data_IF_052747515110
#
_entry.id   IF_052747515110
#
_cell.length_a   1.000
_cell.length_b   1.000
_cell.length_c   1.000
_cell.angle_alpha   90.00
_cell.angle_beta   90.00
_cell.angle_gamma   90.00
#
_symmetry.space_group_name_H-M   'P 1'
#
loop_
_entity.id
_entity.type
_entity.pdbx_description
1 polymer ?
#
# COMPACT_ATOMS: atom_id res chain seq x y z
N UNK A 1 -15.43 -7.32 6.66
CA UNK A 1 -15.81 -6.11 7.03
C UNK A 1 -15.54 -5.62 5.13
N UNK A 2 -14.15 -6.01 4.40
CA UNK A 2 -14.20 -5.66 3.13
C UNK A 2 -14.89 -5.88 2.12
N UNK A 3 -15.13 -4.74 1.06
CA UNK A 3 -15.85 -4.75 0.18
C UNK A 3 -15.15 -6.16 -0.82
N UNK A 4 -15.83 -5.95 -1.68
CA UNK A 4 -15.48 -7.00 -3.71
C UNK A 4 -14.21 -6.41 -3.85
N UNK A 5 -14.09 -4.69 -4.06
CA UNK A 5 -13.06 -4.22 -4.32
C UNK A 5 -13.05 -3.01 -3.46
N UNK A 6 -11.88 -3.32 -3.06
CA UNK A 6 -11.30 -2.22 -1.80
C UNK A 6 -9.43 -2.75 -1.36
N UNK A 7 -9.03 -1.70 -0.93
CA UNK A 7 -7.61 -1.28 -0.57
C UNK A 7 -7.53 -1.47 0.88
N UNK A 8 -6.34 -2.32 1.33
CA UNK A 8 -5.86 -2.34 2.62
C UNK A 8 -4.68 -1.67 3.09
N UNK A 9 -4.26 -0.64 3.73
CA UNK A 9 -3.00 0.42 4.02
C UNK A 9 -2.75 -0.42 5.35
N UNK A 10 -1.50 -1.32 5.35
CA UNK A 10 -1.04 -2.27 6.58
C UNK A 10 0.39 -1.76 6.94
N UNK A 11 0.29 -0.93 7.84
CA UNK A 11 1.51 -0.81 8.64
C UNK A 11 2.12 -1.85 9.15
N UNK A 12 3.30 -2.39 8.73
CA UNK A 12 4.09 -3.00 9.37
C UNK A 12 5.23 -3.04 10.02
N UNK A 13 5.36 -1.57 10.18
CA UNK A 13 6.68 -1.15 11.38
C UNK A 13 8.07 -1.60 10.46
N UNK A 14 9.06 -1.41 11.26
CA UNK A 14 10.16 -1.65 10.59
C UNK A 14 10.95 -3.29 10.33
N UNK A 15 10.43 -4.32 11.00
CA UNK A 15 10.56 -5.71 11.33
C UNK A 15 9.90 -6.82 10.30
N UNK A 16 8.35 -6.27 10.64
CA UNK A 16 7.26 -7.46 10.09
C UNK A 16 6.60 -7.68 9.04
N UNK A 17 7.79 -7.08 7.83
CA UNK A 17 7.12 -7.17 6.84
C UNK A 17 6.54 -8.17 6.01
N UNK A 18 7.35 -9.52 6.28
CA UNK A 18 6.90 -11.04 5.97
C UNK A 18 5.33 -11.54 6.42
N UNK A 19 5.18 -11.22 7.94
CA UNK A 19 4.35 -10.90 8.28
C UNK A 19 3.14 -10.76 7.89
N UNK A 20 3.18 -9.13 7.59
CA UNK A 20 2.42 -8.40 6.95
C UNK A 20 1.99 -9.26 5.28
N UNK A 21 3.19 -9.85 4.79
CA UNK A 21 2.25 -10.20 3.57
C UNK A 21 1.76 -11.05 3.63
N UNK A 22 1.92 -12.19 4.69
CA UNK A 22 1.03 -13.24 4.75
C UNK A 22 -0.15 -12.94 5.70
N UNK A 23 -0.18 -11.88 6.43
CA UNK A 23 -1.67 -11.55 6.66
C UNK A 23 -2.57 -10.70 5.64
N UNK A 24 -1.55 -9.94 4.68
CA UNK A 24 -2.81 -9.90 3.31
C UNK A 24 -3.29 -10.65 2.30
N UNK A 25 -2.34 -11.63 2.29
CA UNK A 25 -2.72 -13.20 1.48
C UNK A 25 -3.56 -14.06 2.38
N UNK A 26 -3.79 -13.53 3.44
CA UNK A 26 -4.83 -14.42 4.48
C UNK A 26 -6.01 -13.70 4.71
N UNK A 27 -6.03 -12.28 4.57
CA UNK A 27 -7.06 -11.68 4.05
C UNK A 27 -8.01 -11.54 3.12
N UNK A 28 -6.88 -12.14 1.88
CA UNK A 28 -7.73 -12.43 0.57
C UNK A 28 -7.00 -10.95 -0.57
N UNK A 29 -5.83 -10.08 -0.06
CA UNK A 29 -5.70 -9.23 -0.25
C UNK A 29 -4.77 -9.80 -1.29
N UNK A 30 -4.38 -9.38 -2.44
CA UNK A 30 -2.76 -9.73 -2.98
C UNK A 30 -1.73 -8.03 -2.79
N UNK A 31 -0.57 -8.12 -2.13
CA UNK A 31 0.07 -6.73 -2.22
C UNK A 31 0.31 -6.37 -3.58
N UNK A 32 0.50 -4.55 -3.90
CA UNK A 32 0.11 -4.22 -4.93
C UNK A 32 1.68 -2.80 -5.09
N UNK A 33 1.25 -2.15 -3.70
CA UNK A 33 2.62 -1.04 -3.37
C UNK A 33 2.63 -1.23 -2.05
N UNK A 34 4.29 -0.84 -1.80
CA UNK A 34 4.85 -0.22 -0.35
C UNK A 34 5.29 0.74 -0.06
N UNK A 35 4.63 1.43 0.59
CA UNK A 35 4.66 3.16 0.86
C UNK A 35 5.99 2.77 2.01
N UNK A 36 7.15 4.05 1.77
CA UNK A 36 8.24 4.09 2.95
C UNK A 36 7.76 5.24 3.29
N UNK A 37 7.63 5.26 4.85
CA UNK A 37 7.86 6.08 5.51
C UNK A 37 10.02 6.67 5.95
N UNK A 38 9.99 7.30 5.41
CA UNK A 38 11.65 7.66 5.97
C UNK A 38 11.92 8.46 6.92
N UNK A 39 12.79 8.19 7.59
CA UNK A 39 12.79 9.49 9.17
C UNK A 39 13.88 10.26 8.68
N UNK A 40 13.61 11.27 8.92
CA UNK A 40 15.16 12.75 8.87
C UNK A 40 15.10 12.66 10.28
N UNK A 41 16.48 13.29 10.60
CA UNK A 41 17.46 13.61 11.76
C UNK A 41 17.80 14.55 11.39
N UNK A 42 17.57 15.76 10.82
CA UNK A 42 17.76 17.20 10.79
C UNK A 42 17.97 18.31 12.15
N UNK A 43 17.14 17.16 13.21
CA UNK A 43 17.27 18.11 13.96
C UNK A 43 17.60 17.47 15.15
N UNK A 44 18.13 16.24 15.02
CA UNK A 44 18.59 15.12 15.81
C UNK A 44 19.52 15.87 16.81
N UNK A 45 19.80 15.46 17.93
CA UNK A 45 21.03 16.15 18.94
C UNK A 45 22.02 15.05 18.70
N UNK A 46 23.49 15.82 18.82
CA UNK A 46 24.60 15.20 18.42
C UNK A 46 25.56 15.18 19.75
N UNK A 47 25.62 14.08 19.53
CA UNK A 47 26.49 13.49 21.30
C UNK A 47 28.40 14.19 20.73
N UNK A 48 29.10 14.45 22.10
CA UNK A 48 30.51 14.95 22.03
C UNK A 48 31.17 14.16 20.95
N UNK A 49 31.10 13.09 19.95
CA UNK A 49 31.82 12.69 19.18
C UNK A 49 31.18 12.61 18.19
N UNK A 50 29.97 13.95 17.42
CA UNK A 50 29.51 13.87 16.36
C UNK A 50 28.86 12.62 15.86
N UNK A 51 28.39 11.85 17.06
CA UNK A 51 27.09 10.82 16.48
C UNK A 51 26.02 11.69 16.89
N UNK A 52 24.75 11.31 16.01
CA UNK A 52 23.69 11.78 15.83
C UNK A 52 22.82 10.90 17.13
N UNK A 53 22.76 11.16 18.45
CA UNK A 53 21.75 10.87 19.43
C UNK A 53 20.59 10.17 19.00
N UNK A 54 20.06 8.98 19.01
CA UNK A 54 18.66 8.12 18.65
C UNK A 54 17.98 8.83 19.77
N UNK A 55 16.96 8.97 19.82
CA UNK A 55 15.86 8.71 20.79
C UNK A 55 15.23 6.98 20.84
N UNK A 56 15.04 6.65 19.89
CA UNK A 56 14.93 5.29 19.52
C UNK A 56 15.70 4.47 19.57
N UNK A 57 16.33 3.52 20.69
CA UNK A 57 17.67 2.24 20.31
C UNK A 57 15.78 0.90 20.42
N UNK A 58 15.98 -0.04 19.34
CA UNK A 58 15.72 -1.32 19.46
C UNK A 58 16.27 -2.09 20.27
N UNK A 59 16.11 -2.46 21.29
CA UNK A 59 16.73 -3.62 22.07
C UNK A 59 16.84 -4.83 22.01
N UNK A 60 17.84 -5.42 21.17
CA UNK A 60 17.85 -7.01 20.71
C UNK A 60 17.75 -7.05 19.52
N UNK A 61 17.80 -5.88 18.10
CA UNK A 61 18.33 -5.62 17.18
C UNK A 61 19.18 -6.43 16.31
N UNK A 62 19.06 -7.89 15.56
CA UNK A 62 19.66 -8.34 14.71
C UNK A 62 19.68 -7.65 13.53
N UNK A 63 19.55 -6.15 13.12
CA UNK A 63 19.93 -5.84 12.03
C UNK A 63 21.85 -5.51 11.69
N UNK A 64 22.02 -5.29 10.90
CA UNK A 64 23.12 -5.12 10.41
C UNK A 64 23.16 -3.47 9.92
N UNK A 65 22.15 -2.96 9.27
CA UNK A 65 22.22 -1.42 9.09
C UNK A 65 21.23 -0.65 10.34
N UNK A 66 21.19 0.31 9.95
CA UNK A 66 20.43 1.22 10.93
C UNK A 66 19.25 1.02 10.35
N UNK A 67 17.97 0.69 11.02
CA UNK A 67 16.28 1.32 10.29
C UNK A 67 16.36 2.49 11.03
N UNK A 68 15.44 3.19 9.52
CA UNK A 68 15.47 4.85 9.70
C UNK A 68 14.04 5.15 8.64
N UNK A 69 13.59 4.05 8.70
CA UNK A 69 12.21 3.98 7.99
C UNK A 69 10.94 3.06 8.63
N UNK A 70 9.63 2.99 8.02
CA UNK A 70 8.80 2.50 7.98
C UNK A 70 7.89 2.14 7.20
N UNK A 71 7.53 1.17 7.04
CA UNK A 71 6.84 0.35 5.72
C UNK A 71 5.67 0.23 5.79
N UNK A 72 4.57 0.45 4.85
CA UNK A 72 3.17 0.66 4.68
C UNK A 72 3.10 -0.35 3.64
N UNK A 73 2.43 -1.60 3.71
CA UNK A 73 1.91 -2.50 2.56
C UNK A 73 1.00 -2.14 1.63
N UNK A 74 0.79 -1.90 1.06
CA UNK A 74 -1.01 -1.45 -0.04
C UNK A 74 -1.31 -2.87 -0.57
N UNK A 75 -2.53 -3.90 0.14
CA UNK A 75 -3.22 -4.36 -0.65
C UNK A 75 -4.25 -4.53 -1.66
N UNK A 76 -4.60 -4.98 -2.51
CA UNK A 76 -5.81 -4.79 -3.20
C UNK A 76 -6.85 -6.32 -3.53
N UNK A 77 -7.74 -5.73 -3.33
CA UNK A 77 -8.89 -7.04 -3.27
C UNK A 77 -9.87 -6.96 -4.21
N UNK A 78 -10.05 -7.74 -5.02
CA UNK A 78 -10.76 -7.72 -6.02
C UNK A 78 -10.15 -7.83 -7.35
N UNK A 79 -10.64 -7.23 -9.10
CA UNK A 79 -10.06 -7.00 -10.01
C UNK A 79 -10.29 -5.84 -9.90
N UNK A 80 -8.87 -4.93 -10.49
CA UNK A 80 -9.27 -3.51 -10.89
C UNK A 80 -7.81 -3.55 -11.32
N UNK A 81 -8.82 -2.44 -13.00
CA UNK A 81 -7.14 -1.69 -13.65
C UNK A 81 -7.72 -0.16 -14.13
N UNK A 82 -6.81 0.27 -13.96
CA UNK A 82 -6.47 1.69 -14.15
C UNK A 82 -7.01 2.72 -14.92
N UNK A 83 -7.11 1.89 -16.59
CA UNK A 83 -7.63 2.17 -17.64
C UNK A 83 -9.30 2.50 -17.75
N UNK A 84 -10.20 1.50 -16.60
CA UNK A 84 -11.56 1.27 -16.77
C UNK A 84 -12.38 1.73 -15.72
N UNK A 85 -11.27 1.51 -14.10
CA UNK A 85 -12.02 1.71 -12.93
C UNK A 85 -11.65 3.15 -12.69
N UNK A 86 -11.69 4.30 -13.41
CA UNK A 86 -11.29 5.66 -13.11
C UNK A 86 -12.34 6.30 -12.27
N UNK A 87 -13.29 5.72 -12.24
CA UNK A 87 -14.37 6.41 -11.09
C UNK A 87 -14.04 5.76 -9.60
N UNK A 88 -13.14 5.10 -9.52
CA UNK A 88 -13.01 4.03 -8.17
C UNK A 88 -11.71 4.42 -7.66
N UNK A 89 -10.74 4.83 -8.99
CA UNK A 89 -9.16 5.03 -8.21
C UNK A 89 -8.61 6.59 -9.16
N UNK A 90 -7.97 7.12 -8.61
CA UNK A 90 -7.05 8.10 -9.45
C UNK A 90 -5.40 7.30 -9.17
N UNK A 91 -4.97 6.87 -9.98
CA UNK A 91 -3.51 6.21 -9.91
C UNK A 91 -2.64 7.20 -10.45
N UNK A 92 -1.71 6.72 -9.97
CA UNK A 92 0.10 7.47 -9.88
C UNK A 92 -0.42 9.35 -9.54
N UNK A 93 -1.10 9.58 -8.82
CA UNK A 93 -1.04 11.32 -8.25
C UNK A 93 -0.16 11.10 -7.10
N UNK A 94 0.01 10.42 -6.57
CA UNK A 94 1.15 10.31 -5.55
C UNK A 94 1.85 8.89 -5.77
N UNK A 95 3.56 9.27 -4.61
CA UNK A 95 4.44 8.29 -4.46
C UNK A 95 4.35 7.49 -3.51
N UNK A 96 5.37 6.38 -3.41
CA UNK A 96 5.20 5.68 -2.31
C UNK A 96 6.44 5.93 -1.61
N UNK A 97 6.66 7.61 -1.26
CA UNK A 97 7.17 7.65 -0.20
C UNK A 97 6.85 8.74 0.49
N UNK A 98 7.12 8.43 1.75
CA UNK A 98 6.64 9.54 2.43
C UNK A 98 8.37 9.98 3.26
N UNK A 99 8.31 11.64 3.93
CA UNK A 99 9.50 11.91 4.38
C UNK A 99 9.21 13.08 5.49
N UNK A 100 9.52 12.58 7.06
CA UNK A 100 8.98 13.27 7.85
C UNK A 100 9.97 13.26 8.88
N UNK A 101 10.50 13.84 10.18
CA UNK A 101 11.64 14.05 11.07
C UNK A 101 10.94 13.22 11.53
N UNK A 102 11.94 12.48 12.17
CA UNK A 102 11.92 11.64 13.56
C UNK A 102 11.04 12.10 14.40
N UNK A 103 10.22 11.34 14.72
CA UNK A 103 9.04 12.12 16.09
C UNK A 103 9.49 11.88 17.62
N UNK A 104 9.52 12.15 18.68
CA UNK A 104 9.76 11.88 19.82
C UNK A 104 9.99 10.83 20.41
N UNK A 105 10.62 10.42 21.10
CA UNK A 105 10.67 9.11 21.92
C UNK A 105 9.71 8.43 21.94
N UNK A 106 9.44 7.38 21.83
CA UNK A 106 7.75 6.67 22.51
C UNK A 106 6.77 6.95 21.83
N UNK A 107 6.87 7.85 20.33
CA UNK A 107 5.66 8.66 19.68
C UNK A 107 5.05 7.07 18.86
N UNK A 108 4.01 7.11 18.88
CA UNK A 108 3.29 5.76 17.83
C UNK A 108 2.60 6.76 16.98
N UNK A 109 2.78 7.64 16.53
CA UNK A 109 2.10 8.82 15.76
C UNK A 109 2.79 8.64 14.08
N UNK A 110 1.62 7.91 13.13
CA UNK A 110 2.21 7.74 11.85
C UNK A 110 1.79 8.90 11.37
N UNK A 111 2.45 9.40 9.85
CA UNK A 111 2.83 10.43 8.89
C UNK A 111 1.11 11.06 8.76
N UNK A 112 0.58 12.10 8.67
CA UNK A 112 -0.54 12.89 8.20
C UNK A 112 -0.83 12.74 6.78
N UNK A 113 -0.04 12.76 5.83
CA UNK A 113 0.62 12.69 4.48
C UNK A 113 -0.54 10.80 4.37
N UNK A 114 -0.38 10.43 4.93
CA UNK A 114 -1.11 9.13 4.36
C UNK A 114 -2.29 8.68 4.26
N UNK A 115 -2.98 9.77 5.23
CA UNK A 115 -4.25 10.22 4.89
C UNK A 115 -4.89 10.44 3.52
N UNK A 116 -3.69 11.63 3.07
CA UNK A 116 -3.99 12.39 1.53
C UNK A 116 -4.15 11.73 0.81
N UNK A 117 -2.22 10.37 1.13
CA UNK A 117 -2.51 9.36 -0.26
C UNK A 117 -3.48 8.56 -0.40
N UNK A 118 -4.41 8.24 0.36
CA UNK A 118 -5.30 7.11 0.15
C UNK A 118 -6.71 7.81 -0.12
N UNK A 119 -6.37 9.06 0.29
CA UNK A 119 -7.74 10.04 -0.43
C UNK A 119 -7.89 10.32 -1.88
N UNK A 120 -6.63 10.72 -1.74
CA UNK A 120 -6.34 10.69 -3.43
C UNK A 120 -6.34 9.63 -4.40
N UNK A 121 -5.82 8.80 -3.54
CA UNK A 121 -5.80 7.29 -5.02
C UNK A 121 -7.21 6.78 -4.88
N UNK A 122 -7.90 6.61 -3.61
CA UNK A 122 -9.30 5.56 -3.77
C UNK A 122 -10.56 6.65 -3.55
N UNK A 123 -11.35 6.92 -4.63
CA UNK A 123 -12.63 7.33 -4.24
C UNK A 123 -13.74 6.97 -4.11
N UNK A 124 -13.33 5.63 -3.33
CA UNK A 124 -14.58 5.16 -2.15
C UNK A 124 -14.36 5.79 -1.11
N UNK A 125 -15.39 6.34 -0.23
CA UNK A 125 -15.85 7.02 0.59
C UNK A 125 -15.97 6.37 2.32
N UNK A 126 -15.95 4.93 2.09
CA UNK A 126 -16.54 4.33 3.60
C UNK A 126 -14.79 3.91 3.73
N UNK A 127 -14.27 4.97 4.60
CA UNK A 127 -12.74 4.17 4.94
C UNK A 127 -12.81 4.23 6.46
N UNK A 128 -12.22 3.14 6.92
CA UNK A 128 -12.04 2.83 8.24
C UNK A 128 -10.40 2.36 8.67
N UNK A 129 -10.25 3.45 9.96
CA UNK A 129 -8.83 2.84 10.22
C UNK A 129 -9.48 2.10 11.45
N UNK A 130 -8.36 1.19 11.79
CA UNK A 130 -8.54 0.27 12.91
C UNK A 130 -6.70 0.52 13.75
N UNK A 131 -7.36 0.59 14.90
CA UNK A 131 -6.61 0.74 16.17
C UNK A 131 -5.71 2.54 16.09
N UNK A 132 -6.96 3.41 15.80
CA UNK A 132 -6.74 4.60 15.80
C UNK A 132 -6.67 5.22 17.24
N UNK A 133 -6.86 6.20 17.49
CA UNK A 133 -6.36 6.87 19.16
C UNK A 133 -7.42 8.23 18.63
N UNK A 134 -8.05 9.07 19.82
CA UNK A 134 -8.71 10.09 19.57
C UNK A 134 -7.78 11.52 18.58
N UNK A 135 -6.11 11.23 18.83
CA UNK A 135 -5.55 12.03 17.43
C UNK A 135 -5.75 11.88 15.93
N UNK A 136 -6.83 10.66 15.93
CA UNK A 136 -6.52 10.35 14.65
C UNK A 136 -7.93 10.40 14.13
N UNK A 137 -9.27 10.87 14.51
CA UNK A 137 -10.49 11.28 14.51
C UNK A 137 -10.21 12.10 13.03
N UNK A 138 -10.81 11.82 12.23
CA UNK A 138 -10.39 12.64 10.97
C UNK A 138 -12.12 12.88 10.05
N UNK A 139 -12.50 13.43 9.49
CA UNK A 139 -13.91 13.73 8.40
C UNK A 139 -13.59 12.68 7.32
N UNK A 140 -14.65 12.09 7.56
CA UNK A 140 -14.48 11.21 6.09
C UNK A 140 -14.13 9.25 6.14
N UNK A 141 -13.98 9.73 7.44
CA UNK A 141 -13.66 7.90 8.27
C UNK A 141 -14.16 7.53 9.00
N UNK A 142 -14.10 6.35 9.36
CA UNK A 142 -14.40 5.76 10.63
C UNK A 142 -13.22 5.28 11.31
N UNK A 143 -12.94 5.35 12.48
CA UNK A 143 -11.94 5.56 13.36
C UNK A 143 -12.41 4.73 14.19
N UNK A 144 -11.55 3.24 14.84
CA UNK A 144 -12.40 2.08 15.82
C UNK A 144 -10.80 1.93 16.48
N UNK A 145 -10.61 2.07 18.15
CA UNK A 145 -9.28 1.37 18.80
C UNK A 145 -9.89 1.04 19.80
N UNK A 146 -9.18 0.69 21.18
CA UNK A 146 -9.25 0.95 22.62
C UNK A 146 -8.85 1.63 23.11
N UNK A 147 -8.07 2.59 22.69
CA UNK A 147 -7.79 3.78 23.28
C UNK A 147 -8.48 5.03 22.96
N UNK A 148 -9.73 4.79 22.20
CA UNK A 148 -10.71 6.20 22.08
C UNK A 148 -11.23 6.18 23.31
N UNK A 149 -11.46 7.76 23.78
CA UNK A 149 -12.21 8.09 24.85
C UNK A 149 -13.34 8.37 24.87
N UNK A 150 -14.39 8.02 23.31
CA UNK A 150 -15.45 8.69 23.15
C UNK A 150 -15.92 7.72 22.09
N UNK A 151 -17.17 7.82 21.51
CA UNK A 151 -17.90 7.08 21.22
C UNK A 151 -19.03 7.62 20.48
N UNK A 152 -19.41 7.20 18.99
CA UNK A 152 -20.54 8.07 18.36
C UNK A 152 -21.20 7.18 17.98
N UNK A 153 -20.30 6.23 17.74
CA UNK A 153 -21.00 5.10 16.62
C UNK A 153 -22.84 4.87 16.33
N UNK A 154 -23.64 5.00 15.64
CA UNK A 154 -24.25 4.55 15.18
C UNK A 154 -24.23 3.96 13.67
N UNK A 155 -24.57 2.59 13.48
CA UNK A 155 -24.73 1.98 12.22
C UNK A 155 -24.95 2.35 11.42
N UNK A 156 -26.37 2.94 12.04
CA UNK A 156 -27.41 3.11 10.58
C UNK A 156 -27.32 4.84 9.91
N UNK A 157 -26.77 5.60 10.95
CA UNK A 157 -26.46 7.01 10.62
C UNK A 157 -25.50 6.47 9.51
N UNK A 158 -25.05 5.58 9.83
CA UNK A 158 -23.80 6.10 8.81
C UNK A 158 -23.64 5.44 7.60
N UNK A 159 -24.86 4.10 7.77
CA UNK A 159 -25.32 3.45 6.31
C UNK A 159 -25.68 4.49 5.62
N UNK A 160 -26.62 5.06 5.97
CA UNK A 160 -27.60 6.25 5.65
C UNK A 160 -26.46 7.33 4.69
N UNK A 161 -25.66 7.73 4.75
CA UNK A 161 -24.49 8.53 4.19
C UNK A 161 -23.87 7.93 2.75
N UNK A 162 -23.92 6.78 2.76
CA UNK A 162 -23.42 5.79 1.89
C UNK A 162 -25.07 5.22 0.68
N UNK A 163 -25.91 5.79 0.87
CA UNK A 163 -27.42 4.88 0.26
C UNK A 163 -27.74 6.16 -1.22
N UNK A 164 -27.79 5.37 -1.93
CA UNK A 164 -27.92 6.02 -3.72
C UNK A 164 -26.56 5.68 -3.96
N UNK A 165 -27.14 6.59 -5.75
CA UNK A 165 -25.91 6.54 -6.23
C UNK A 165 -25.31 8.20 -6.96
N UNK A 166 -25.72 9.15 -6.71
CA UNK A 166 -25.19 10.06 -6.55
C UNK A 166 -24.27 10.46 -6.11
N UNK A 167 -23.01 11.73 -6.79
CA UNK A 167 -21.86 11.66 -6.69
C UNK A 167 -21.69 13.66 -6.83
N UNK A 168 -20.44 13.92 -6.28
CA UNK A 168 -19.89 14.99 -6.08
C UNK A 168 -19.77 15.17 -7.67
N UNK A 169 -19.99 15.99 -8.46
CA UNK A 169 -20.80 17.57 -8.23
C UNK A 169 -22.25 17.69 -7.96
N UNK A 170 -23.25 16.54 -7.77
CA UNK A 170 -24.34 16.62 -8.08
C UNK A 170 -24.60 16.75 -6.47
N UNK A 171 -24.16 16.02 -5.50
CA UNK A 171 -24.24 15.68 -3.97
C UNK A 171 -22.95 17.23 -3.41
N UNK A 172 -23.53 18.06 -2.91
CA UNK A 172 -22.89 19.24 -2.07
C UNK A 172 -22.76 19.19 -0.32
N UNK A 173 -22.90 18.07 0.12
CA UNK A 173 -22.95 17.45 1.52
C UNK A 173 -22.24 16.03 1.70
N UNK A 174 -22.60 15.37 2.41
CA UNK A 174 -21.79 14.19 3.10
C UNK A 174 -22.97 13.06 2.36
N UNK A 175 -24.42 13.57 2.17
CA UNK A 175 -24.32 12.38 1.91
C UNK A 175 -25.17 12.29 0.09
N UNK A 176 -24.63 10.95 0.03
CA UNK A 176 -25.45 10.35 -1.42
C UNK A 176 -24.06 9.54 -2.36
N UNK A 177 -24.56 8.82 -1.81
CA UNK A 177 -23.31 7.09 -2.91
C UNK A 177 -22.33 6.67 -2.02
N UNK A 178 -21.68 6.03 -2.62
CA UNK A 178 -20.43 5.02 -1.88
C UNK A 178 -19.34 5.59 -2.71
N UNK A 179 -19.20 6.75 -3.53
CA UNK A 179 -17.99 7.16 -4.58
C UNK A 179 -18.08 8.86 -4.50
N UNK A 180 -16.89 9.14 -4.46
CA UNK A 180 -16.86 10.75 -4.01
C UNK A 180 -17.37 11.48 -5.66
N UNK A 181 -17.09 10.58 -7.09
CA UNK A 181 -17.15 11.51 -8.18
C UNK A 181 -15.86 11.69 -8.85
N UNK A 182 -15.29 12.98 -9.54
CA UNK A 182 -14.69 13.43 -10.08
C UNK A 182 -15.38 14.39 -10.83
N UNK A 183 -14.45 15.63 -11.18
CA UNK A 183 -14.79 16.70 -11.81
C UNK A 183 -14.10 16.56 -13.02
N UNK A 184 -14.60 17.50 -14.48
CA UNK A 184 -13.59 17.38 -15.54
C UNK A 184 -12.70 18.21 -15.56
N UNK A 185 -11.95 19.12 -14.51
CA UNK A 185 -10.51 19.47 -14.10
C UNK A 185 -9.76 18.09 -13.82
N UNK A 186 -10.18 17.86 -12.70
CA UNK A 186 -9.70 16.40 -11.60
C UNK A 186 -9.31 15.58 -13.16
N UNK A 187 -10.41 15.54 -13.77
CA UNK A 187 -9.92 14.15 -15.04
C UNK A 187 -8.80 14.72 -16.12
N UNK A 188 -9.04 16.28 -16.13
CA UNK A 188 -7.98 16.81 -17.46
C UNK A 188 -6.88 16.61 -16.69
N UNK A 189 -6.49 16.95 -15.52
CA UNK A 189 -5.11 17.08 -15.07
C UNK A 189 -4.72 16.01 -14.30
N UNK A 190 -5.06 14.22 -14.00
CA UNK A 190 -4.67 13.56 -13.54
C UNK A 190 -3.88 12.40 -14.70
N UNK A 191 -3.32 12.07 -13.93
CA UNK A 191 -2.49 10.81 -14.72
C UNK A 191 -3.01 9.91 -15.39
N UNK A 192 -3.20 9.55 -17.13
CA UNK A 192 -3.81 8.65 -17.52
C UNK A 192 -3.24 7.87 -18.38
N UNK A 193 -2.68 6.48 -18.70
CA UNK A 193 -2.18 6.14 -19.79
C UNK A 193 -2.27 6.18 -21.01
N UNK A 194 -1.42 6.39 -21.82
CA UNK A 194 -1.03 6.89 -23.13
C UNK A 194 -3.02 6.16 -23.87
N UNK A 195 -3.22 6.56 -25.10
CA UNK A 195 -4.06 5.98 -25.81
C UNK A 195 -3.22 5.72 -27.01
N UNK A 196 -3.20 4.00 -27.42
CA UNK A 196 -2.10 3.58 -28.60
C UNK A 196 -3.03 4.15 -29.35
N UNK A 197 -2.56 4.72 -30.42
CA UNK A 197 -3.26 4.68 -31.58
C UNK A 197 -3.61 3.19 -32.41
N UNK A 198 -4.55 2.79 -33.05
CA UNK A 198 -4.97 2.08 -33.50
C UNK A 198 -6.48 0.96 -32.82
N UNK A 199 -6.63 0.97 -31.90
CA UNK A 199 -7.80 0.26 -31.32
C UNK A 199 -9.30 0.95 -31.52
N UNK A 200 -9.53 2.38 -32.53
CA UNK A 200 -10.57 2.89 -32.78
C UNK A 200 -11.24 2.95 -33.89
N UNK A 201 -11.48 1.69 -33.81
CA UNK A 201 -12.65 0.62 -35.09
C UNK A 201 -12.85 -0.68 -35.25
N UNK A 202 -14.12 -0.87 -33.90
CA UNK A 202 -14.37 -1.96 -34.15
C UNK A 202 -15.98 -1.95 -33.09
N UNK A 203 -16.86 -0.77 -33.24
CA UNK A 203 -18.40 -0.71 -32.90
C UNK A 203 -18.75 0.21 -33.76
N UNK A 204 -19.41 -0.19 -34.99
CA UNK A 204 -20.45 -0.26 -35.94
C UNK A 204 -20.32 -1.36 -37.24
N UNK A 205 -22.27 -1.62 -37.12
CA UNK A 205 -22.65 -1.67 -38.30
C UNK A 205 -22.34 -3.64 -38.57
N UNK A 206 -23.22 -4.49 -37.99
CA UNK A 206 -23.86 -5.92 -38.70
C UNK A 206 -24.31 -5.71 -39.74
N UNK A 207 -23.81 -6.00 -40.83
CA UNK A 207 -24.96 -5.92 -42.07
C UNK A 207 -24.13 -6.64 -43.09
N UNK A 208 -24.54 -7.73 -43.60
CA UNK A 208 -24.18 -8.31 -44.86
C UNK A 208 -23.23 -9.42 -44.79
N UNK A 209 -23.56 -10.67 -44.95
CA UNK A 209 -23.23 -11.75 -46.07
C UNK A 209 -22.07 -11.72 -46.73
N UNK A 210 -20.71 -12.33 -47.02
CA UNK A 210 -20.07 -12.88 -48.35
C UNK A 210 -19.27 -13.81 -47.79
N UNK A 211 -18.66 -14.59 -48.41
CA UNK A 211 -17.69 -15.67 -47.92
C UNK A 211 -16.18 -15.54 -48.73
N UNK A 212 -15.26 -16.06 -48.67
CA UNK A 212 -14.34 -16.10 -49.42
C UNK A 212 -13.26 -16.17 -48.48
N UNK A 213 -12.46 -17.74 -48.36
CA UNK A 213 -10.81 -17.72 -47.18
C UNK A 213 -9.87 -17.02 -47.92
N UNK A 214 -9.01 -16.87 -46.99
CA UNK A 214 -7.74 -17.01 -46.68
C UNK A 214 -7.14 -17.35 -45.52
N UNK A 215 -6.45 -18.00 -45.03
CA UNK A 215 -6.10 -18.55 -43.24
C UNK A 215 -4.48 -17.61 -43.69
N UNK A 216 -4.67 -16.30 -42.57
CA UNK A 216 -3.43 -15.99 -42.72
C UNK A 216 -3.12 -16.10 -41.15
N UNK A 217 -1.74 -17.07 -40.75
CA UNK A 217 -1.14 -16.93 -39.58
C UNK A 217 -1.06 -15.80 -38.99
N UNK A 218 -1.40 -15.47 -37.71
CA UNK A 218 -1.39 -14.84 -37.22
C UNK A 218 -0.65 -15.02 -36.07
N UNK A 219 0.72 -14.65 -36.07
CA UNK A 219 1.52 -15.21 -34.75
C UNK A 219 1.17 -14.47 -33.02
N UNK A 220 0.62 -14.62 -33.26
CA UNK A 220 -0.28 -14.90 -31.37
C UNK A 220 0.86 -14.53 -30.57
N UNK A 221 1.41 -13.28 -30.13
CA UNK A 221 2.68 -12.69 -29.02
C UNK A 221 1.65 -12.69 -27.85
N UNK A 222 2.19 -13.88 -27.55
CA UNK A 222 1.49 -14.73 -26.35
C UNK A 222 2.44 -13.92 -25.46
N UNK A 223 3.53 -13.21 -24.95
CA UNK A 223 4.67 -13.04 -24.68
C UNK A 223 4.12 -12.26 -23.28
N UNK A 224 2.80 -12.11 -23.30
CA UNK A 224 3.03 -10.58 -22.47
C UNK A 224 2.20 -11.33 -20.89
N UNK A 225 1.72 -12.52 -20.91
CA UNK A 225 0.92 -12.70 -19.89
C UNK A 225 1.43 -13.92 -19.04
N UNK A 226 2.52 -14.39 -18.96
CA UNK A 226 4.02 -14.84 -18.21
C UNK A 226 3.85 -14.33 -17.04
N UNK A 227 3.92 -14.69 -16.20
CA UNK A 227 4.32 -14.00 -14.85
C UNK A 227 5.81 -14.02 -14.66
N UNK A 228 6.24 -13.44 -14.30
CA UNK A 228 7.86 -13.05 -14.54
C UNK A 228 8.21 -14.52 -13.70
N UNK A 229 9.52 -14.65 -14.14
CA UNK A 229 10.16 -15.74 -13.09
C UNK A 229 10.53 -16.11 -11.98
N UNK A 230 10.21 -16.48 -11.13
CA UNK A 230 10.12 -16.69 -9.65
C UNK A 230 12.11 -16.40 -8.95
N UNK A 231 12.55 -16.40 -9.99
CA UNK A 231 14.52 -16.41 -9.70
C UNK A 231 15.14 -15.12 -9.91
N UNK A 232 15.70 -14.09 -9.64
CA UNK A 232 16.42 -13.03 -9.75
C UNK A 232 16.83 -13.38 -8.27
N UNK A 233 17.98 -14.55 -8.78
CA UNK A 233 19.73 -14.65 -8.59
C UNK A 233 19.86 -14.35 -6.78
N UNK A 234 19.89 -15.66 -6.48
CA UNK A 234 21.04 -15.61 -5.19
C UNK A 234 21.91 -16.12 -5.88
N UNK A 235 22.38 -14.36 -5.62
CA UNK A 235 24.01 -14.70 -6.04
C UNK A 235 24.84 -14.51 -4.48
N UNK A 236 24.91 -15.47 -3.52
CA UNK A 236 25.68 -15.70 -3.08
C UNK A 236 26.80 -16.77 -2.96
N UNK A 237 27.81 -16.54 -2.89
CA UNK A 237 28.61 -17.27 -3.10
C UNK A 237 28.78 -18.18 -2.14
N UNK A 238 28.98 -19.88 -2.55
CA UNK A 238 28.65 -20.99 -1.60
C UNK A 238 29.86 -20.33 -0.70
N UNK A 239 29.33 -21.20 0.74
CA UNK A 239 30.00 -21.41 1.69
C UNK A 239 30.73 -22.19 1.64
N UNK A 240 32.24 -21.64 2.38
CA UNK A 240 33.16 -23.02 2.76
C UNK A 240 32.82 -24.40 3.55
N UNK A 241 33.20 -25.33 2.66
CA UNK A 241 33.00 -26.85 3.50
C UNK A 241 33.40 -27.07 5.04
N UNK A 242 32.81 -26.79 6.05
CA UNK A 242 33.88 -26.72 7.55
C UNK A 242 34.74 -28.67 7.36
N UNK A 243 35.77 -28.56 6.96
CA UNK A 243 36.50 -29.51 7.94
C UNK A 243 36.50 -30.18 8.98
N UNK A 244 35.55 -31.00 8.99
CA UNK A 244 35.84 -32.05 10.32
C UNK A 244 36.98 -32.95 10.57
N UNK A 245 37.93 -31.51 11.28
CA UNK A 245 38.80 -32.41 12.43
C UNK A 245 39.91 -31.17 12.46
N UNK A 246 39.72 -30.39 13.47
CA UNK A 246 40.01 -29.39 14.83
C UNK A 246 39.71 -29.64 16.30
N UNK A 247 40.10 -30.81 16.76
CA UNK A 247 40.33 -31.35 18.05
C UNK A 247 39.88 -30.07 18.65
N UNK A 248 39.23 -29.91 19.67
CA UNK A 248 39.11 -29.10 20.96
C UNK A 248 39.74 -28.79 22.32
N UNK A 249 40.66 -28.23 22.96
CA UNK A 249 41.42 -28.03 23.90
C UNK A 249 40.60 -27.77 25.38
N UNK A 250 40.67 -28.86 26.40
CA UNK A 250 40.13 -28.78 27.79
C UNK A 250 40.13 -27.53 28.19
N UNK A 251 39.06 -27.51 28.95
CA UNK A 251 38.93 -26.14 29.67
C UNK A 251 38.94 -26.45 31.25
N UNK A 252 40.09 -25.58 32.16
CA UNK A 252 40.74 -25.93 33.23
C UNK A 252 38.87 -25.86 34.21
N UNK A 253 39.35 -26.33 35.50
CA UNK A 253 38.49 -26.48 36.01
C UNK A 253 38.98 -25.33 37.16
N UNK A 254 38.04 -24.35 37.48
CA UNK A 254 38.10 -23.67 39.07
C UNK A 254 37.97 -24.16 40.11
N UNK A 255 38.68 -24.94 41.07
CA UNK A 255 38.63 -25.03 42.38
C UNK A 255 38.64 -24.06 43.59
N UNK A 256 37.96 -24.19 44.36
CA UNK A 256 37.80 -23.86 45.59
C UNK A 256 38.19 -24.93 46.63
#
# INVERSE_FOLDING_TARGET
>A
IADAQSFCFLWCGETHLEQGRELLKRWGFRRVEDICWVKTNRTAKVNEHGKVERPTLMYGDTSILQRSKEQCLVGVKGTLKRSVDTHFIHANCDVDLIMEEEKEFGSTLKPTEMYETIEHFCLGRRRLELFGLDRNLRDGWLTLGRGLTTSNWNKAAYNSWFEGDLRWPEVKDYRGGKLLGSIAEIDALRPKSPVRPGRARSRSRSAGRGGGGRRQKDVENDDFDKPLPEDLGEMAPPLPKEDEDASMPAMPAEAA
#
